data_IF_068196150843
#
_entry.id   IF_068196150843
#
_cell.length_a   1.000
_cell.length_b   1.000
_cell.length_c   1.000
_cell.angle_alpha   90.00
_cell.angle_beta   90.00
_cell.angle_gamma   90.00
#
_symmetry.space_group_name_H-M   'P 1'
#
loop_
_entity.id
_entity.type
_entity.pdbx_description
1 polymer ?
#
# COMPACT_ATOMS: atom_id res chain seq x y z
N UNK A 1 -24.16 40.55 -60.85
CA UNK A 1 -23.14 39.78 -60.45
C UNK A 1 -23.63 39.37 -59.36
N UNK A 2 -24.02 37.98 -58.84
CA UNK A 2 -24.09 37.40 -57.93
C UNK A 2 -23.25 36.13 -57.60
N UNK A 3 -22.18 36.09 -56.69
CA UNK A 3 -21.15 34.88 -56.60
C UNK A 3 -21.71 34.34 -55.84
N UNK A 4 -22.46 33.10 -56.43
CA UNK A 4 -22.74 31.77 -54.90
C UNK A 4 -21.65 31.39 -54.54
N UNK A 5 -21.10 31.41 -53.60
CA UNK A 5 -19.69 30.77 -52.57
C UNK A 5 -20.12 29.60 -52.17
N UNK A 6 -19.96 28.31 -52.40
CA UNK A 6 -20.48 26.78 -52.19
C UNK A 6 -19.18 26.58 -51.36
N UNK A 7 -19.58 26.70 -49.90
CA UNK A 7 -19.34 26.73 -49.03
C UNK A 7 -19.17 24.70 -49.10
N UNK A 8 -17.30 24.17 -48.93
CA UNK A 8 -17.21 23.00 -48.86
C UNK A 8 -16.87 22.41 -47.84
N UNK A 9 -18.05 21.99 -46.95
CA UNK A 9 -18.15 21.54 -45.70
C UNK A 9 -17.00 20.29 -45.47
N UNK A 10 -15.87 19.87 -44.89
CA UNK A 10 -14.98 18.64 -44.87
C UNK A 10 -15.38 18.24 -43.38
N UNK A 11 -16.41 17.52 -43.95
CA UNK A 11 -17.03 16.62 -42.28
C UNK A 11 -15.52 15.62 -41.72
N UNK A 12 -14.90 15.98 -40.81
CA UNK A 12 -13.44 15.43 -40.41
C UNK A 12 -14.37 14.36 -39.91
N UNK A 13 -14.78 13.15 -40.11
CA UNK A 13 -15.01 11.74 -39.32
C UNK A 13 -13.67 11.36 -38.29
N UNK A 14 -14.22 11.84 -37.09
CA UNK A 14 -13.33 11.23 -36.48
C UNK A 14 -13.91 10.12 -35.90
N UNK A 15 -13.31 9.17 -36.61
CA UNK A 15 -13.07 7.12 -36.16
C UNK A 15 -13.63 7.27 -35.20
N UNK A 16 -14.10 7.29 -34.02
CA UNK A 16 -14.54 6.63 -33.17
C UNK A 16 -14.48 4.96 -33.20
N UNK A 17 -13.26 4.41 -33.29
CA UNK A 17 -13.15 2.89 -33.44
C UNK A 17 -13.82 2.67 -31.56
N UNK A 18 -14.68 2.40 -32.62
CA UNK A 18 -15.80 1.54 -31.65
C UNK A 18 -14.94 0.31 -30.81
N UNK A 19 -15.06 0.40 -29.42
CA UNK A 19 -14.24 -0.56 -28.42
C UNK A 19 -15.29 -1.74 -28.80
N UNK A 20 -15.30 -2.87 -29.30
CA UNK A 20 -15.80 -3.84 -29.40
C UNK A 20 -15.04 -5.00 -28.16
N UNK A 21 -15.40 -4.72 -26.92
CA UNK A 21 -14.37 -5.07 -25.96
C UNK A 21 -15.77 -5.99 -25.08
N UNK A 22 -15.23 -6.91 -24.38
CA UNK A 22 -15.39 -7.96 -23.57
C UNK A 22 -15.03 -7.53 -22.10
N UNK A 23 -16.37 -7.67 -21.77
CA UNK A 23 -16.37 -7.10 -20.27
C UNK A 23 -16.19 -8.20 -19.06
N UNK A 24 -15.36 -7.90 -17.88
CA UNK A 24 -15.49 -9.04 -16.49
C UNK A 24 -16.29 -7.99 -15.71
N UNK A 25 -16.88 -8.40 -14.35
CA UNK A 25 -16.95 -7.81 -13.44
C UNK A 25 -15.75 -7.41 -12.37
N UNK A 26 -15.63 -7.18 -11.77
CA UNK A 26 -14.29 -6.88 -10.82
C UNK A 26 -14.17 -7.94 -9.82
N UNK A 27 -14.96 -8.56 -9.55
CA UNK A 27 -15.42 -9.66 -8.47
C UNK A 27 -15.16 -11.08 -9.01
N UNK A 28 -14.46 -10.76 -10.56
CA UNK A 28 -14.70 -12.26 -10.97
C UNK A 28 -13.25 -13.05 -10.53
N UNK A 29 -13.68 -14.02 -10.71
CA UNK A 29 -12.47 -15.53 -10.05
C UNK A 29 -11.28 -15.18 -11.29
N UNK A 30 -10.86 -14.56 -11.93
CA UNK A 30 -9.80 -14.37 -12.49
C UNK A 30 -9.18 -13.32 -12.30
N UNK A 31 -10.12 -12.42 -11.45
CA UNK A 31 -8.82 -10.96 -11.11
C UNK A 31 -8.62 -11.44 -9.50
N UNK A 32 -6.74 -11.80 -9.06
CA UNK A 32 -6.79 -11.70 -7.76
C UNK A 32 -6.63 -10.51 -7.36
N UNK A 33 -6.99 -10.26 -5.70
CA UNK A 33 -6.79 -9.24 -4.96
C UNK A 33 -5.92 -9.77 -4.45
N UNK A 34 -4.85 -8.78 -3.16
CA UNK A 34 -4.50 -8.52 -2.43
C UNK A 34 -4.50 -7.51 -1.69
N UNK A 35 -4.02 -7.65 -0.25
CA UNK A 35 -4.87 -6.47 1.05
C UNK A 35 -6.38 -6.80 1.01
N UNK A 36 -6.83 -5.61 1.49
CA UNK A 36 -8.45 -5.88 2.06
C UNK A 36 -8.96 -5.49 1.05
N UNK A 37 -9.83 -5.78 0.44
CA UNK A 37 -11.24 -5.43 -0.28
C UNK A 37 -12.71 -5.66 -0.10
N UNK A 38 -13.73 -5.45 -0.30
CA UNK A 38 -15.12 -5.61 -0.03
C UNK A 38 -15.69 -6.31 -1.63
N UNK A 39 -15.85 -7.41 -1.88
CA UNK A 39 -16.73 -7.35 -3.02
C UNK A 39 -18.65 -7.97 -2.73
N UNK A 40 -18.61 -6.69 -3.65
CA UNK A 40 -20.14 -6.22 -3.83
C UNK A 40 -21.09 -7.70 -4.21
N UNK A 41 -22.42 -7.29 -4.19
CA UNK A 41 -23.43 -8.43 -5.12
C UNK A 41 -23.69 -7.95 -6.48
N UNK A 42 -23.03 -6.98 -6.60
CA UNK A 42 -23.14 -6.10 -8.08
C UNK A 42 -22.28 -6.34 -9.50
N UNK A 43 -20.83 -6.96 -8.48
CA UNK A 43 -19.82 -7.37 -9.54
C UNK A 43 -18.77 -6.60 -9.20
N UNK A 44 -19.21 -5.60 -8.58
CA UNK A 44 -18.00 -4.71 -8.13
C UNK A 44 -17.50 -4.88 -6.94
N UNK A 45 -16.01 -4.03 -7.32
CA UNK A 45 -15.01 -4.35 -5.58
C UNK A 45 -14.43 -3.02 -5.35
N UNK A 46 -14.69 -2.89 -3.79
CA UNK A 46 -14.33 -1.70 -3.05
C UNK A 46 -13.02 -1.97 -2.32
N UNK A 47 -12.20 -0.90 -1.79
CA UNK A 47 -10.87 -0.54 -1.30
C UNK A 47 -10.35 0.43 -0.91
N UNK A 48 -9.87 1.00 0.15
CA UNK A 48 -9.31 2.01 0.58
C UNK A 48 -7.62 1.64 1.21
N UNK A 49 -7.72 1.13 1.56
CA UNK A 49 -6.64 0.35 2.37
C UNK A 49 -5.27 0.67 0.61
N UNK A 50 -4.50 1.53 1.35
CA UNK A 50 -2.96 2.00 0.63
C UNK A 50 -2.28 0.84 0.40
N UNK A 51 -1.54 -0.08 -1.03
CA UNK A 51 -0.63 -0.76 -1.44
C UNK A 51 -1.72 -2.11 -1.48
N UNK A 52 -3.16 -1.78 -1.72
CA UNK A 52 -4.16 -2.64 -2.37
C UNK A 52 -3.95 -2.66 -3.82
N UNK A 53 -3.61 -3.95 -3.84
CA UNK A 53 -3.12 -4.45 -5.57
C UNK A 53 -4.04 -5.69 -6.01
N UNK A 54 -4.56 -5.06 -7.14
CA UNK A 54 -5.49 -6.71 -7.89
C UNK A 54 -4.52 -7.03 -9.28
N UNK A 55 -4.42 -7.49 -9.53
CA UNK A 55 -3.74 -8.93 -10.80
C UNK A 55 -4.65 -9.72 -11.20
N UNK A 56 -4.02 -9.55 -12.60
CA UNK A 56 -4.83 -10.97 -13.90
C UNK A 56 -3.61 -10.71 -15.17
N UNK A 57 -3.69 -12.32 -15.39
CA UNK A 57 -2.90 -12.59 -16.77
C UNK A 57 -4.29 -12.26 -17.77
N UNK A 58 -3.79 -11.17 -18.96
CA UNK A 58 -4.91 -11.37 -20.15
C UNK A 58 -4.34 -11.55 -21.60
N UNK A 59 -4.99 -11.82 -22.29
CA UNK A 59 -4.47 -11.56 -23.61
C UNK A 59 -5.48 -9.95 -24.68
N UNK A 60 -5.04 -10.12 -26.04
CA UNK A 60 -5.68 -9.03 -26.77
C UNK A 60 -4.49 -7.72 -26.85
N UNK A 61 -3.63 -7.85 -25.87
CA UNK A 61 -3.02 -6.45 -26.40
C UNK A 61 -3.55 -5.15 -25.74
N UNK A 62 -4.65 -5.13 -24.92
CA UNK A 62 -5.19 -3.84 -24.13
C UNK A 62 -6.10 -4.08 -23.04
N UNK A 63 -5.85 -3.12 -22.16
CA UNK A 63 -6.73 -3.73 -20.62
C UNK A 63 -7.00 -2.33 -20.18
N UNK A 64 -8.26 -2.04 -20.01
CA UNK A 64 -8.59 -1.09 -19.19
C UNK A 64 -9.74 -1.55 -18.09
N UNK A 65 -10.36 -0.43 -17.15
CA UNK A 65 -10.87 -0.69 -15.90
C UNK A 65 -12.08 0.66 -15.98
N UNK A 66 -13.24 0.03 -15.92
CA UNK A 66 -14.25 1.23 -15.43
C UNK A 66 -14.64 0.98 -13.57
N UNK A 67 -14.13 2.76 -13.37
CA UNK A 67 -13.42 2.61 -12.19
C UNK A 67 -14.36 4.42 -11.51
N UNK A 68 -14.72 3.76 -10.24
CA UNK A 68 -15.40 5.29 -9.22
C UNK A 68 -14.88 5.59 -8.44
N UNK A 69 -14.36 7.06 -7.85
CA UNK A 69 -13.38 6.87 -6.31
C UNK A 69 -14.25 8.08 -5.73
N UNK A 70 -14.75 7.56 -4.43
CA UNK A 70 -15.25 8.38 -3.50
C UNK A 70 -14.73 9.98 -3.47
N UNK A 71 -13.40 9.99 -3.29
CA UNK A 71 -12.41 11.34 -3.41
C UNK A 71 -11.75 10.99 -4.27
N UNK A 72 -10.18 11.32 -3.96
CA UNK A 72 -9.32 11.18 -5.25
C UNK A 72 -7.91 9.82 -5.00
N UNK A 73 -7.54 9.22 -5.47
CA UNK A 73 -6.62 8.93 -5.46
C UNK A 73 -5.54 8.22 -6.65
N UNK A 74 -4.48 7.94 -6.49
CA UNK A 74 -3.38 7.46 -7.46
C UNK A 74 -3.06 5.76 -7.49
N UNK A 75 -2.66 5.22 -8.58
CA UNK A 75 -2.50 4.04 -8.81
C UNK A 75 -1.39 3.91 -9.72
N UNK A 76 -0.64 2.89 -9.47
CA UNK A 76 0.33 2.93 -9.79
C UNK A 76 0.37 1.29 -11.24
N UNK A 77 0.42 1.77 -12.31
CA UNK A 77 0.15 0.52 -13.48
C UNK A 77 1.57 -0.57 -13.48
N UNK A 78 1.30 -1.63 -13.75
CA UNK A 78 2.34 -2.30 -13.89
C UNK A 78 1.83 -3.54 -15.02
N UNK A 79 2.68 -3.52 -15.84
CA UNK A 79 2.43 -4.63 -17.06
C UNK A 79 3.96 -5.25 -17.36
N UNK A 80 4.10 -7.17 -16.90
CA UNK A 80 4.91 -7.64 -16.91
C UNK A 80 5.98 -7.73 -15.68
N UNK A 81 5.23 -6.82 -14.81
CA UNK A 81 6.14 -6.74 -13.58
C UNK A 81 6.90 -5.31 -13.79
N UNK A 82 7.03 -4.74 -15.00
CA UNK A 82 7.04 -3.43 -15.19
C UNK A 82 6.11 -2.20 -14.82
N UNK A 83 6.43 -1.39 -14.47
CA UNK A 83 6.27 0.05 -14.15
C UNK A 83 5.87 0.88 -15.27
N UNK A 84 4.74 0.87 -15.74
CA UNK A 84 4.24 1.57 -17.25
C UNK A 84 3.96 3.49 -16.84
N UNK A 85 2.83 3.19 -15.60
CA UNK A 85 2.39 4.76 -15.46
C UNK A 85 1.98 4.70 -14.12
N UNK A 86 1.76 6.43 -13.45
CA UNK A 86 0.75 6.31 -12.63
C UNK A 86 -0.53 7.02 -12.64
N UNK A 87 -1.58 6.65 -12.28
CA UNK A 87 -2.90 7.07 -12.91
C UNK A 87 -3.47 7.83 -11.81
N UNK A 88 -4.49 8.97 -11.94
CA UNK A 88 -5.11 9.48 -10.81
C UNK A 88 -6.37 9.13 -11.48
N UNK A 89 -7.17 8.78 -10.21
CA UNK A 89 -8.74 8.60 -10.23
C UNK A 89 -9.19 9.64 -9.44
N UNK A 90 -10.16 10.31 -9.94
CA UNK A 90 -11.29 10.84 -9.24
C UNK A 90 -12.92 10.85 -9.69
N UNK A 91 -13.73 11.43 -9.08
CA UNK A 91 -15.32 10.96 -9.30
C UNK A 91 -16.19 9.78 -8.84
N UNK A 92 -17.29 10.66 -8.74
CA UNK A 92 -18.24 9.11 -8.13
C UNK A 92 -18.73 8.47 -8.89
N UNK A 93 -18.56 8.87 -10.38
CA UNK A 93 -19.65 8.11 -11.69
C UNK A 93 -18.38 7.32 -11.99
N UNK A 94 -19.20 5.75 -12.56
CA UNK A 94 -18.22 5.14 -13.18
C UNK A 94 -17.52 6.02 -14.66
N UNK A 95 -16.52 5.73 -14.64
CA UNK A 95 -15.87 5.94 -15.93
C UNK A 95 -14.87 5.35 -16.11
N UNK A 96 -14.33 5.21 -17.64
CA UNK A 96 -13.39 4.14 -18.17
C UNK A 96 -12.08 4.92 -18.28
N UNK A 97 -10.88 3.72 -17.71
CA UNK A 97 -9.70 4.29 -17.47
C UNK A 97 -9.26 3.38 -18.15
N UNK A 98 -8.28 4.03 -19.84
CA UNK A 98 -7.15 2.40 -20.40
C UNK A 98 -5.91 2.77 -19.37
N UNK A 99 -5.58 1.03 -19.04
CA UNK A 99 -4.23 1.04 -18.00
C UNK A 99 -3.32 0.97 -19.11
N UNK A 100 -3.80 -0.17 -20.60
CA UNK A 100 -2.58 -0.43 -21.24
C UNK A 100 -3.11 -0.74 -22.50
N UNK A 101 -2.90 -0.23 -23.53
CA UNK A 101 -2.61 -0.62 -24.75
C UNK A 101 -1.79 -0.92 -25.70
N UNK A 102 -1.94 -1.29 -27.22
CA UNK A 102 -1.33 -2.07 -27.85
C UNK A 102 0.31 -2.63 -27.98
N UNK A 103 0.02 -3.11 -26.87
CA UNK A 103 0.84 -4.06 -26.52
C UNK A 103 0.90 -5.08 -27.64
N UNK A 104 1.69 -6.75 -27.62
CA UNK A 104 2.14 -7.89 -28.24
C UNK A 104 0.60 -8.30 -28.13
N UNK A 105 0.66 -9.19 -28.93
CA UNK A 105 -0.83 -10.32 -28.60
C UNK A 105 -0.16 -11.48 -27.68
N UNK A 106 0.71 -11.40 -27.23
CA UNK A 106 1.01 -12.55 -25.98
C UNK A 106 0.52 -12.64 -24.85
N UNK A 107 0.43 -13.07 -23.78
CA UNK A 107 -0.22 -12.54 -22.27
C UNK A 107 0.41 -11.96 -21.95
N UNK A 108 -0.06 -11.39 -21.44
CA UNK A 108 0.46 -10.10 -20.38
C UNK A 108 0.01 -10.31 -18.70
N UNK A 109 0.80 -9.70 -17.81
CA UNK A 109 0.29 -9.71 -16.07
C UNK A 109 -0.41 -8.19 -16.07
N UNK A 110 -1.15 -8.00 -16.08
CA UNK A 110 -1.52 -6.50 -15.22
C UNK A 110 -1.62 -6.55 -13.42
N UNK A 111 -0.66 -5.79 -13.20
CA UNK A 111 -0.70 -4.99 -11.72
C UNK A 111 -1.84 -3.74 -11.47
N UNK A 112 -2.20 -3.21 -10.95
CA UNK A 112 -2.72 -2.15 -10.46
C UNK A 112 -2.92 -2.19 -8.92
N UNK A 113 -2.18 -0.88 -8.08
CA UNK A 113 -1.60 -1.01 -6.76
C UNK A 113 -2.16 0.53 -6.46
N UNK A 114 -2.89 0.87 -5.34
CA UNK A 114 -3.41 2.01 -4.91
C UNK A 114 -2.26 2.39 -3.91
N UNK A 115 -1.74 3.61 -4.82
CA UNK A 115 -0.77 4.37 -4.23
C UNK A 115 -0.84 5.14 -2.54
N UNK A 116 -1.95 5.60 -2.77
CA UNK A 116 -2.24 6.76 -1.77
C UNK A 116 -3.11 6.14 -0.61
N UNK A 117 -3.57 6.22 0.43
CA UNK A 117 -4.29 6.02 1.74
C UNK A 117 -5.70 6.41 1.67
N UNK A 118 -6.38 5.51 2.46
CA UNK A 118 -7.51 5.46 2.58
C UNK A 118 -8.58 7.11 2.91
N UNK A 119 -7.85 7.66 3.87
CA UNK A 119 -8.25 9.27 3.82
C UNK A 119 -8.67 10.03 2.99
N UNK A 120 -8.06 9.72 1.56
CA UNK A 120 -8.23 10.63 0.44
C UNK A 120 -9.34 9.96 -0.20
N UNK A 121 -9.91 8.73 -0.23
CA UNK A 121 -10.38 8.25 -1.17
C UNK A 121 -10.77 6.46 -0.99
N UNK A 122 -12.37 6.18 -1.25
CA UNK A 122 -12.34 4.50 -1.51
C UNK A 122 -12.80 4.04 -2.87
N UNK A 123 -11.87 3.39 -3.58
CA UNK A 123 -11.55 3.37 -5.27
C UNK A 123 -12.73 1.95 -4.87
N UNK A 124 -13.71 2.33 -6.38
CA UNK A 124 -14.47 1.09 -6.67
C UNK A 124 -14.14 0.50 -8.15
N UNK A 125 -13.84 -0.56 -8.61
CA UNK A 125 -13.77 -0.86 -9.68
C UNK A 125 -15.19 -1.43 -9.99
N UNK A 126 -15.19 -1.72 -10.91
CA UNK A 126 -17.10 -1.85 -11.36
C UNK A 126 -16.53 -3.31 -12.91
N UNK A 127 -15.68 -3.19 -13.43
CA UNK A 127 -15.70 -3.87 -14.42
C UNK A 127 -14.04 -3.53 -15.44
N UNK A 128 -13.56 -4.90 -15.80
CA UNK A 128 -12.36 -5.14 -16.49
C UNK A 128 -12.77 -4.95 -18.19
N UNK A 129 -11.71 -4.03 -18.50
CA UNK A 129 -12.50 -4.06 -20.41
C UNK A 129 -11.70 -4.58 -21.38
N UNK A 130 -11.28 -5.73 -21.51
CA UNK A 130 -10.42 -5.86 -22.86
C UNK A 130 -10.91 -6.27 -24.16
N UNK A 131 -10.03 -6.59 -25.20
CA UNK A 131 -10.40 -6.04 -26.36
C UNK A 131 -11.46 -8.26 -26.16
N UNK A 132 -12.06 -7.96 -27.64
CA UNK A 132 -12.90 -8.80 -28.43
C UNK A 132 -12.31 -10.22 -28.09
N UNK A 133 -12.62 -11.22 -27.50
CA UNK A 133 -12.50 -12.81 -27.48
C UNK A 133 -11.01 -12.93 -26.37
N UNK A 134 -10.44 -11.66 -25.70
CA UNK A 134 -9.59 -11.76 -24.45
C UNK A 134 -10.15 -12.57 -23.75
N UNK A 135 -8.71 -12.92 -23.02
CA UNK A 135 -9.05 -13.56 -21.61
C UNK A 135 -8.31 -13.40 -20.54
N UNK A 136 -9.27 -13.53 -19.20
CA UNK A 136 -8.68 -13.04 -17.98
C UNK A 136 -8.13 -14.59 -17.39
N UNK A 137 -7.02 -14.36 -16.53
CA UNK A 137 -6.69 -15.56 -16.17
C UNK A 137 -6.02 -15.22 -14.22
N UNK A 138 -6.53 -15.69 -13.52
CA UNK A 138 -6.30 -15.48 -12.34
C UNK A 138 -4.32 -15.63 -12.25
N UNK A 139 -3.90 -14.48 -11.24
CA UNK A 139 -2.45 -14.98 -10.89
C UNK A 139 -2.58 -15.55 -9.57
N UNK A 140 -1.78 -16.64 -9.21
CA UNK A 140 -1.89 -17.13 -7.96
C UNK A 140 -1.02 -16.16 -7.15
N UNK A 141 -1.29 -16.68 -5.48
CA UNK A 141 -1.01 -15.86 -4.33
C UNK A 141 0.56 -16.26 -4.51
N UNK A 142 1.46 -15.48 -4.21
CA UNK A 142 2.70 -15.94 -3.69
C UNK A 142 2.96 -16.89 -2.07
N UNK A 143 4.05 -17.48 -2.15
CA UNK A 143 4.17 -18.20 -0.49
C UNK A 143 4.62 -17.73 0.09
N UNK A 144 4.96 -16.08 -0.13
CA UNK A 144 5.09 -15.44 1.30
C UNK A 144 4.03 -14.15 1.29
N UNK A 145 3.66 -13.72 2.71
CA UNK A 145 2.87 -12.95 2.83
C UNK A 145 3.33 -11.97 3.97
N UNK A 146 3.40 -10.95 3.70
CA UNK A 146 3.64 -9.88 4.97
C UNK A 146 2.51 -8.78 4.97
N UNK A 147 2.29 -8.49 6.17
CA UNK A 147 1.62 -7.64 7.00
C UNK A 147 1.75 -6.75 7.37
N UNK A 148 2.08 -5.55 7.21
CA UNK A 148 2.68 -4.29 7.74
C UNK A 148 1.45 -3.43 8.45
N UNK A 149 1.61 -3.43 9.63
CA UNK A 149 0.72 -1.76 10.67
C UNK A 149 1.54 -1.14 10.89
N UNK A 150 1.19 0.42 10.47
CA UNK A 150 2.28 1.35 10.59
C UNK A 150 1.26 2.70 10.39
N UNK A 151 2.45 3.99 10.25
CA UNK A 151 2.13 5.17 10.30
C UNK A 151 2.55 5.66 8.80
N UNK A 152 3.03 6.63 8.58
CA UNK A 152 3.14 7.87 7.17
C UNK A 152 4.37 7.10 6.49
N UNK A 153 5.01 6.60 7.50
CA UNK A 153 6.47 5.86 6.67
C UNK A 153 5.93 4.78 6.14
N UNK A 154 4.92 3.72 6.53
CA UNK A 154 4.33 2.86 5.66
C UNK A 154 3.30 2.93 4.24
N UNK A 155 2.52 4.39 4.64
CA UNK A 155 1.97 4.86 3.51
C UNK A 155 2.65 5.23 2.22
N UNK A 156 3.93 5.55 2.63
CA UNK A 156 5.20 6.21 1.65
C UNK A 156 4.70 7.79 1.56
N UNK A 157 4.02 8.07 2.61
CA UNK A 157 3.54 9.58 2.50
C UNK A 157 4.79 10.53 2.26
N UNK A 158 4.58 11.43 0.80
CA UNK A 158 5.99 12.19 0.52
C UNK A 158 6.90 11.71 0.08
N UNK A 159 6.94 10.15 -0.27
CA UNK A 159 8.46 9.32 -0.98
C UNK A 159 8.88 9.87 -2.24
N UNK A 160 7.73 10.59 -3.19
CA UNK A 160 8.04 11.23 -4.20
C UNK A 160 8.38 12.91 -4.28
N UNK A 161 7.92 13.22 -3.20
CA UNK A 161 8.39 14.54 -2.56
C UNK A 161 9.96 14.97 -3.08
N UNK A 162 10.02 16.21 -3.82
CA UNK A 162 11.24 16.56 -3.78
C UNK A 162 12.77 17.57 -2.89
N UNK A 163 11.81 17.42 -2.05
CA UNK A 163 12.32 18.03 -0.58
C UNK A 163 11.91 18.41 0.19
N UNK A 164 13.16 18.27 1.74
CA UNK A 164 11.88 18.06 2.91
C UNK A 164 11.10 19.07 3.28
N UNK A 165 10.95 20.17 2.71
CA UNK A 165 10.44 21.47 3.68
C UNK A 165 8.93 21.82 2.49
N UNK A 166 8.87 21.12 1.34
CA UNK A 166 7.95 21.26 0.19
C UNK A 166 6.50 20.62 1.41
N UNK A 167 5.61 20.97 1.23
CA UNK A 167 4.18 20.84 1.76
C UNK A 167 4.07 19.27 0.71
N UNK A 168 3.35 18.49 1.81
CA UNK A 168 2.83 17.34 1.03
C UNK A 168 2.16 17.51 -0.05
N UNK A 169 1.63 16.65 -1.02
CA UNK A 169 0.63 16.79 -2.12
C UNK A 169 0.23 14.64 -2.06
N UNK A 170 -1.02 14.73 -2.33
CA UNK A 170 -1.27 13.64 -2.76
C UNK A 170 -0.68 12.89 -3.96
N UNK A 171 -0.74 13.63 -5.05
CA UNK A 171 0.75 12.36 -5.82
C UNK A 171 2.25 12.31 -5.42
N UNK A 172 2.53 12.95 -4.38
CA UNK A 172 3.87 12.44 -3.90
C UNK A 172 3.96 11.25 -2.85
N UNK A 173 2.50 10.60 -2.63
CA UNK A 173 2.62 9.36 -1.45
C UNK A 173 2.33 8.26 -2.70
N UNK A 174 3.80 7.55 -2.82
CA UNK A 174 2.95 6.31 -3.16
C UNK A 174 4.21 4.30 -2.07
N UNK A 175 3.14 4.10 -2.14
CA UNK A 175 3.58 3.11 -1.36
C UNK A 175 4.57 2.17 -1.59
N UNK A 176 4.63 1.89 -3.04
CA UNK A 176 5.64 0.83 -4.16
C UNK A 176 7.04 1.28 -3.66
N UNK A 177 7.12 2.99 -3.31
CA UNK A 177 8.45 3.30 -2.98
C UNK A 177 9.16 3.13 -1.42
N UNK A 178 8.03 3.08 -0.43
CA UNK A 178 7.65 2.88 1.22
C UNK A 178 8.91 1.49 1.28
N UNK A 179 9.13 1.35 2.65
CA UNK A 179 10.14 0.50 2.96
C UNK A 179 8.65 -1.01 3.36
N UNK A 180 8.08 -1.15 3.01
CA UNK A 180 7.23 -1.95 2.70
C UNK A 180 7.08 -3.14 1.83
N UNK A 181 7.08 -2.43 0.81
CA UNK A 181 7.01 -3.21 -0.54
C UNK A 181 8.35 -2.94 -0.99
N UNK A 182 9.19 -2.38 -0.74
CA UNK A 182 10.36 -2.78 -1.16
C UNK A 182 11.07 -4.04 -0.12
N UNK A 183 10.77 -4.66 0.88
CA UNK A 183 11.24 -6.02 1.54
C UNK A 183 10.09 -6.88 0.63
N UNK A 184 9.20 -6.25 0.70
CA UNK A 184 8.19 -7.47 -0.13
C UNK A 184 8.47 -8.03 -1.69
N UNK A 185 8.96 -7.36 -2.13
CA UNK A 185 9.50 -7.16 -3.51
C UNK A 185 10.84 -7.74 -3.39
N UNK A 186 11.67 -7.95 -2.55
CA UNK A 186 13.22 -8.29 -2.08
C UNK A 186 12.89 -9.69 -1.91
N UNK A 187 11.81 -10.04 -1.39
CA UNK A 187 11.34 -11.77 -0.81
C UNK A 187 10.56 -12.16 -1.63
N UNK A 188 10.02 -11.76 -2.47
CA UNK A 188 9.25 -12.24 -3.76
C UNK A 188 8.04 -12.61 -3.05
N UNK A 189 7.26 -11.85 -1.86
CA UNK A 189 6.44 -11.74 -1.12
C UNK A 189 5.25 -11.19 -1.75
N UNK A 190 4.02 -11.23 -1.39
CA UNK A 190 2.66 -10.49 -1.36
C UNK A 190 2.52 -9.40 0.10
N UNK A 191 1.95 -8.74 0.02
CA UNK A 191 1.52 -7.99 1.20
C UNK A 191 0.23 -6.99 0.96
N UNK A 192 -0.04 -6.83 2.98
CA UNK A 192 -0.90 -6.16 2.82
C UNK A 192 -0.57 -4.75 3.43
N UNK A 193 -0.18 -3.72 3.94
CA UNK A 193 -0.36 -2.40 4.48
C UNK A 193 -1.47 -1.80 4.89
N UNK A 194 -1.67 -1.72 6.44
CA UNK A 194 -2.45 -1.38 7.32
C UNK A 194 -1.45 0.06 7.85
N UNK A 195 -1.96 1.15 7.43
CA UNK A 195 -1.41 1.96 7.77
C UNK A 195 -1.97 3.60 7.64
N UNK A 196 -1.77 4.54 8.09
CA UNK A 196 -2.92 5.73 8.33
C UNK A 196 -1.63 6.97 8.62
N UNK A 197 -1.19 7.52 7.87
CA UNK A 197 -0.73 8.83 8.31
C UNK A 197 -0.81 9.58 9.44
N UNK A 198 0.10 9.85 10.16
CA UNK A 198 -0.23 11.01 11.78
C UNK A 198 -0.50 9.79 13.18
N UNK A 199 -1.20 8.28 12.33
CA UNK A 199 -1.96 7.96 13.31
C UNK A 199 -1.06 7.10 14.48
N UNK A 200 -0.70 7.18 15.83
CA UNK A 200 0.13 6.44 16.61
C UNK A 200 -0.34 5.26 17.20
N UNK A 201 0.05 4.18 18.05
CA UNK A 201 -0.25 3.24 18.83
C UNK A 201 -1.12 3.50 20.13
N UNK A 202 -1.19 4.79 20.76
CA UNK A 202 -2.08 5.70 21.31
C UNK A 202 -2.09 7.01 21.26
N UNK A 203 -1.37 7.42 20.82
CA UNK A 203 -1.46 8.67 20.14
C UNK A 203 -1.11 9.50 18.77
N UNK A 204 -1.99 10.32 18.10
CA UNK A 204 -1.75 10.88 16.78
C UNK A 204 -1.58 12.11 16.98
N UNK A 205 -0.46 12.22 16.14
CA UNK A 205 0.11 13.65 15.51
C UNK A 205 -0.79 14.62 15.29
N UNK A 206 -0.45 15.81 16.80
CA UNK A 206 -1.00 17.21 16.74
C UNK A 206 -2.34 17.05 18.07
N UNK A 207 -2.51 15.55 18.14
CA UNK A 207 -4.10 15.66 18.91
C UNK A 207 -3.68 16.48 20.54
N UNK A 208 -4.86 17.05 20.99
CA UNK A 208 -4.89 17.25 22.21
C UNK A 208 -4.93 16.60 23.45
N UNK A 209 -5.38 15.26 23.15
CA UNK A 209 -5.77 14.27 24.46
C UNK A 209 -4.33 13.47 24.05
N UNK A 210 -4.11 13.03 25.20
CA UNK A 210 -3.05 12.19 25.77
C UNK A 210 -3.23 10.52 25.22
N UNK A 211 -4.74 10.64 24.92
CA UNK A 211 -5.21 9.06 24.33
C UNK A 211 -5.89 9.65 22.69
N UNK A 212 -5.80 9.58 21.51
CA UNK A 212 -6.70 9.77 20.85
C UNK A 212 -7.95 8.50 20.64
N UNK A 213 -8.71 9.04 20.40
CA UNK A 213 -10.31 8.32 19.93
C UNK A 213 -10.39 7.51 19.59
N UNK A 214 -9.63 7.55 17.80
CA UNK A 214 -8.98 6.15 16.89
C UNK A 214 -7.73 6.62 16.96
N UNK A 215 -7.09 5.22 16.88
CA UNK A 215 -5.48 5.29 16.50
C UNK A 215 -5.23 4.08 16.26
N UNK A 216 -4.18 4.02 15.60
CA UNK A 216 -4.09 2.28 14.80
C UNK A 216 -4.02 1.34 15.66
N UNK A 217 -4.29 1.42 16.82
CA UNK A 217 -4.59 0.17 17.48
C UNK A 217 -6.46 -0.45 17.66
N UNK A 218 -6.80 0.68 17.10
CA UNK A 218 -8.17 0.53 16.69
C UNK A 218 -8.62 0.31 15.59
N UNK A 219 -7.82 1.15 14.67
CA UNK A 219 -8.07 1.25 13.20
C UNK A 219 -7.72 -0.21 12.52
N UNK A 220 -6.62 -0.86 13.29
CA UNK A 220 -6.34 -1.85 12.14
C UNK A 220 -7.03 -3.32 12.11
N UNK A 221 -7.92 -3.31 12.99
CA UNK A 221 -9.05 -4.52 12.51
C UNK A 221 -10.15 -4.06 12.09
N UNK A 222 -10.11 -2.42 11.00
CA UNK A 222 -11.17 -2.31 10.21
C UNK A 222 -10.59 -2.85 8.98
N UNK A 223 -11.75 -3.06 7.93
CA UNK A 223 -11.57 -3.73 6.66
C UNK A 223 -11.58 -2.45 5.48
N UNK A 224 -11.56 -1.00 5.76
CA UNK A 224 -11.34 0.08 5.62
C UNK A 224 -10.55 0.51 6.43
N UNK A 225 -9.96 1.71 6.03
CA UNK A 225 -9.27 2.52 6.65
C UNK A 225 -9.88 3.99 7.23
N UNK A 226 -10.89 4.41 5.98
CA UNK A 226 -11.70 6.00 6.22
C UNK A 226 -13.05 5.41 5.74
N UNK A 227 -13.61 5.24 4.81
CA UNK A 227 -14.58 4.74 3.88
C UNK A 227 -16.00 4.72 5.00
N UNK A 228 -15.64 3.36 5.60
CA UNK A 228 -16.55 3.22 6.97
C UNK A 228 -16.04 2.61 7.89
N UNK A 229 -16.78 2.60 9.45
CA UNK A 229 -16.26 1.37 10.05
C UNK A 229 -16.87 0.04 10.06
N UNK A 230 -15.94 -0.95 9.80
CA UNK A 230 -16.44 -2.16 8.94
C UNK A 230 -15.44 -3.20 9.73
N UNK A 231 -15.98 -3.96 10.67
CA UNK A 231 -14.95 -5.40 10.89
C UNK A 231 -14.58 -6.19 9.92
N UNK A 232 -12.88 -6.19 9.98
CA UNK A 232 -12.39 -6.99 8.90
C UNK A 232 -12.13 -8.44 9.23
N UNK A 233 -12.47 -9.29 8.22
CA UNK A 233 -12.47 -10.98 8.42
C UNK A 233 -11.42 -11.26 8.07
N UNK A 234 -10.13 -11.26 9.06
CA UNK A 234 -9.04 -12.10 9.47
C UNK A 234 -9.10 -13.10 8.77
N UNK A 235 -9.99 -14.11 8.33
CA UNK A 235 -9.91 -14.91 7.71
C UNK A 235 -9.70 -15.28 5.65
N UNK A 236 -9.08 -13.92 5.47
CA UNK A 236 -9.46 -14.03 4.17
C UNK A 236 -7.72 -14.08 3.63
N UNK A 237 -7.14 -13.79 4.73
CA UNK A 237 -5.56 -13.66 4.50
C UNK A 237 -4.72 -14.53 5.50
N UNK A 238 -3.82 -15.32 5.24
CA UNK A 238 -2.81 -15.40 6.85
C UNK A 238 -1.75 -14.97 6.61
N UNK A 239 -1.03 -14.20 6.69
CA UNK A 239 0.98 -14.09 6.92
C UNK A 239 1.60 -14.03 7.56
N UNK A 240 2.88 -14.82 6.97
CA UNK A 240 3.89 -15.42 7.73
C UNK A 240 4.54 -14.44 8.52
N UNK A 241 4.45 -13.07 7.91
CA UNK A 241 5.11 -12.41 8.82
C UNK A 241 4.47 -10.80 9.09
N UNK A 242 4.22 -10.27 10.26
CA UNK A 242 3.68 -8.84 10.53
C UNK A 242 4.70 -8.40 11.52
N UNK A 243 4.50 -7.52 10.54
CA UNK A 243 5.72 -5.95 10.83
C UNK A 243 4.49 -4.65 11.53
N UNK A 244 5.62 -4.77 12.76
CA UNK A 244 4.75 -3.43 13.40
C UNK A 244 5.29 -2.09 13.32
N UNK A 245 5.58 -1.10 12.56
CA UNK A 245 6.13 0.18 13.21
C UNK A 245 5.26 1.53 12.87
N UNK A 246 4.95 1.69 14.31
CA UNK A 246 4.40 2.66 14.94
C UNK A 246 5.06 3.50 16.45
N UNK A 247 4.86 4.77 16.58
CA UNK A 247 5.27 5.48 17.86
C UNK A 247 6.19 6.79 17.42
N UNK A 248 5.97 6.69 16.07
CA UNK A 248 6.59 8.29 15.79
C UNK A 248 5.87 8.97 16.10
N UNK A 249 3.96 8.98 16.08
CA UNK A 249 3.26 9.74 15.79
C UNK A 249 2.82 10.07 17.69
N UNK A 250 3.43 9.12 18.43
CA UNK A 250 2.75 8.97 20.15
C UNK A 250 3.42 9.81 20.51
N UNK A 251 5.36 9.81 20.00
CA UNK A 251 6.02 10.82 20.97
C UNK A 251 6.57 12.08 20.43
N UNK A 252 5.21 12.48 19.07
CA UNK A 252 5.83 14.02 19.02
C UNK A 252 5.80 15.32 19.97
N UNK A 253 6.63 16.39 19.61
CA UNK A 253 6.09 17.45 20.25
C UNK A 253 5.05 17.63 21.09
N UNK A 254 4.39 18.17 22.46
CA UNK A 254 3.42 18.03 23.10
C UNK A 254 3.03 17.39 23.83
N UNK A 255 1.76 16.79 23.73
CA UNK A 255 0.98 15.26 24.65
C UNK A 255 1.71 14.05 24.14
N UNK A 256 2.13 13.34 25.26
CA UNK A 256 2.72 12.31 25.08
C UNK A 256 2.31 10.97 26.15
N UNK A 257 2.18 9.99 25.52
CA UNK A 257 1.24 8.79 26.52
C UNK A 257 2.51 8.67 26.94
N UNK A 258 2.19 8.17 28.37
CA UNK A 258 2.94 7.21 29.35
C UNK A 258 3.51 6.10 28.67
N UNK A 259 4.54 5.47 29.16
CA UNK A 259 5.13 4.65 28.65
C UNK A 259 4.32 3.05 28.80
N UNK A 260 3.50 3.52 29.87
CA UNK A 260 2.72 2.04 29.82
C UNK A 260 1.56 1.77 29.66
N UNK A 261 0.95 2.84 29.22
CA UNK A 261 -0.37 3.23 28.17
C UNK A 261 0.54 2.82 26.29
N UNK A 262 1.35 2.96 25.62
CA UNK A 262 1.69 2.74 24.89
C UNK A 262 2.34 0.87 24.91
N UNK A 263 3.01 0.63 25.95
CA UNK A 263 3.29 -0.80 26.24
C UNK A 263 1.96 -1.40 26.41
N UNK A 264 0.97 -1.08 26.75
CA UNK A 264 -0.30 -2.00 27.16
C UNK A 264 -0.98 -1.64 25.55
N UNK A 265 -0.69 -0.76 24.79
CA UNK A 265 -1.95 -0.61 23.85
C UNK A 265 -1.06 -2.03 23.24
N UNK A 266 0.21 -1.90 22.98
CA UNK A 266 1.40 -2.73 21.94
C UNK A 266 0.57 -3.88 22.09
N UNK A 267 0.95 -4.25 23.12
CA UNK A 267 0.68 -5.50 23.96
C UNK A 267 -0.52 -6.29 23.50
N UNK A 268 -1.65 -5.31 23.83
CA UNK A 268 -3.22 -5.83 23.19
C UNK A 268 -3.36 -5.84 21.70
N UNK A 269 -2.59 -5.18 21.24
CA UNK A 269 -2.26 -5.36 19.25
C UNK A 269 -1.85 -6.75 19.04
N UNK A 270 -0.59 -6.82 19.52
CA UNK A 270 -0.30 -8.46 19.50
C UNK A 270 -0.83 -9.70 20.09
N UNK A 271 -1.42 -9.45 21.30
CA UNK A 271 -2.82 -10.70 21.55
C UNK A 271 -3.81 -10.65 20.22
N UNK A 272 -4.09 -8.86 20.10
CA UNK A 272 -5.23 -9.17 18.88
C UNK A 272 -5.12 -10.09 17.50
N UNK A 273 -3.51 -9.66 17.25
CA UNK A 273 -2.93 -10.12 15.70
C UNK A 273 -2.80 -12.08 16.13
N UNK A 274 -2.55 -12.56 17.14
CA UNK A 274 -2.39 -13.74 17.77
C UNK A 274 -3.77 -13.73 17.89
N UNK A 275 -4.57 -13.72 18.08
CA UNK A 275 -6.29 -14.20 18.19
C UNK A 275 -6.34 -14.64 16.80
N UNK A 276 -6.20 -14.05 15.90
CA UNK A 276 -6.42 -13.82 14.47
C UNK A 276 -5.23 -14.98 13.69
N UNK A 277 -4.38 -14.99 13.74
CA UNK A 277 -3.37 -15.36 13.12
C UNK A 277 -2.61 -16.53 13.42
N UNK A 278 -2.76 -17.02 14.85
CA UNK A 278 -1.59 -17.96 15.58
C UNK A 278 -0.34 -16.82 15.88
N UNK A 279 0.70 -18.08 16.36
CA UNK A 279 1.90 -17.81 17.10
C UNK A 279 2.67 -17.11 15.70
N UNK A 280 2.15 -16.38 14.97
CA UNK A 280 3.04 -16.11 13.70
C UNK A 280 4.73 -15.12 14.17
N UNK A 281 5.76 -15.21 13.42
CA UNK A 281 6.38 -13.75 13.29
C UNK A 281 6.22 -12.87 13.42
N UNK A 282 6.12 -11.82 15.02
CA UNK A 282 5.47 -10.69 14.62
C UNK A 282 6.98 -9.91 14.91
N UNK A 283 7.65 -9.19 14.12
CA UNK A 283 8.63 -8.01 14.11
C UNK A 283 8.21 -6.71 14.68
N UNK A 284 8.13 -5.85 16.03
CA UNK A 284 8.07 -5.03 16.18
C UNK A 284 9.35 -3.80 15.59
N UNK A 285 9.58 -3.18 14.69
CA UNK A 285 9.79 -2.36 13.94
C UNK A 285 9.89 -0.84 15.34
N UNK A 286 11.60 -0.82 15.20
CA UNK A 286 11.84 0.70 15.71
C UNK A 286 12.00 1.46 14.98
N UNK A 287 10.91 2.61 15.20
CA UNK A 287 11.12 3.52 13.93
C UNK A 287 12.14 4.05 13.77
N UNK A 288 13.03 4.92 12.26
CA UNK A 288 13.49 5.79 12.33
C UNK A 288 14.02 6.78 13.02
N UNK A 289 12.29 7.61 13.23
CA UNK A 289 12.74 8.77 13.98
C UNK A 289 12.24 8.76 15.00
N UNK A 290 12.88 7.16 15.80
CA UNK A 290 12.14 6.75 17.30
C UNK A 290 13.61 7.91 18.21
N UNK A 291 12.89 8.37 18.82
CA UNK A 291 13.68 9.47 19.85
C UNK A 291 13.93 8.55 21.07
N UNK A 292 14.19 9.21 22.52
CA UNK A 292 14.52 8.79 23.61
C UNK A 292 13.17 8.38 24.23
N UNK A 293 12.17 8.80 23.99
CA UNK A 293 11.30 8.15 24.79
C UNK A 293 10.38 7.20 24.21
N UNK A 294 10.24 6.96 22.75
CA UNK A 294 9.92 5.44 21.85
C UNK A 294 10.89 4.77 22.44
N UNK A 295 12.23 4.89 22.32
CA UNK A 295 12.94 3.99 22.72
C UNK A 295 13.00 3.40 23.79
N UNK A 296 12.82 4.04 25.25
CA UNK A 296 12.41 3.81 26.60
C UNK A 296 11.09 3.06 26.59
N UNK A 297 10.16 3.06 25.63
CA UNK A 297 8.75 2.61 25.49
C UNK A 297 8.86 1.03 25.05
N UNK A 298 10.21 1.33 23.64
CA UNK A 298 9.98 0.29 23.07
C UNK A 298 10.77 -0.83 23.98
N UNK A 299 12.04 -0.89 24.76
CA UNK A 299 12.80 -0.89 25.75
C UNK A 299 11.67 -2.11 26.96
N UNK A 300 10.71 -1.28 27.57
CA UNK A 300 9.97 -1.81 28.34
C UNK A 300 9.21 -2.78 27.78
N UNK A 301 8.58 -2.56 26.66
CA UNK A 301 8.02 -3.74 25.70
C UNK A 301 8.80 -4.31 26.00
N UNK A 302 10.03 -4.86 25.22
CA UNK A 302 10.53 -5.73 25.24
C UNK A 302 10.50 -6.74 26.80
N UNK A 303 11.34 -6.12 27.70
CA UNK A 303 11.29 -6.81 28.96
C UNK A 303 9.97 -7.21 29.27
N UNK A 304 8.93 -6.49 28.99
CA UNK A 304 7.88 -6.71 29.62
C UNK A 304 6.72 -8.43 28.49
N UNK A 305 7.19 -8.53 27.14
CA UNK A 305 7.19 -9.63 26.35
C UNK A 305 8.38 -10.60 26.16
N UNK A 306 9.25 -10.89 27.32
CA UNK A 306 10.63 -11.21 27.18
C UNK A 306 10.38 -12.90 26.98
N UNK A 307 9.14 -13.22 27.31
CA UNK A 307 8.66 -14.76 27.66
C UNK A 307 7.45 -15.00 26.71
N UNK A 308 7.50 -14.33 25.24
CA UNK A 308 6.73 -14.62 24.43
C UNK A 308 7.01 -14.93 23.00
N UNK A 309 6.79 -16.32 22.79
CA UNK A 309 7.55 -16.76 21.56
C UNK A 309 7.16 -16.41 20.49
N UNK A 310 7.84 -15.98 19.06
CA UNK A 310 7.77 -15.35 18.20
C UNK A 310 7.53 -13.68 17.85
N UNK A 311 7.65 -13.27 19.09
CA UNK A 311 7.67 -11.42 18.88
C UNK A 311 9.90 -10.98 18.92
N UNK A 312 9.63 -10.54 17.95
CA UNK A 312 11.29 -9.97 17.35
C UNK A 312 11.08 -8.28 18.06
N UNK A 313 11.97 -7.96 17.92
CA UNK A 313 12.13 -6.66 18.03
C UNK A 313 13.28 -5.79 16.66
N UNK A 314 13.28 -5.10 16.03
CA UNK A 314 14.38 -4.58 15.11
C UNK A 314 15.31 -3.88 15.81
N UNK A 315 16.26 -3.81 15.34
CA UNK A 315 17.86 -3.06 15.74
C UNK A 315 17.15 -1.46 15.86
N UNK A 316 17.62 -0.76 16.13
CA UNK A 316 17.69 0.71 16.06
C UNK A 316 18.48 1.02 14.99
N UNK A 317 17.34 2.25 14.15
CA UNK A 317 18.47 2.91 12.89
C UNK A 317 18.69 3.92 13.02
N UNK A 318 19.56 4.67 13.80
CA UNK A 318 20.00 5.52 13.96
C UNK A 318 21.03 6.79 13.10
N UNK A 319 20.76 7.65 12.61
CA UNK A 319 21.54 8.26 11.12
C UNK A 319 21.00 7.97 10.21
N UNK A 320 20.22 6.96 9.95
CA UNK A 320 20.40 5.94 8.63
C UNK A 320 19.20 6.51 7.22
N UNK A 321 18.61 7.45 7.83
CA UNK A 321 17.88 8.73 7.05
C UNK A 321 18.55 9.91 7.27
N UNK A 322 19.30 10.78 5.82
CA UNK A 322 19.99 11.93 6.20
C UNK A 322 18.97 13.00 5.47
N UNK A 323 18.59 14.24 6.35
CA UNK A 323 17.97 15.24 5.85
C UNK A 323 18.33 15.68 4.67
N UNK A 324 20.11 16.13 3.98
CA UNK A 324 20.19 16.53 2.68
C UNK A 324 19.89 15.53 1.70
N UNK A 325 19.80 14.38 2.42
CA UNK A 325 19.60 13.63 0.94
C UNK A 325 18.46 12.53 0.47
N UNK A 326 17.89 12.36 2.05
CA UNK A 326 16.60 10.83 2.01
C UNK A 326 15.22 11.57 2.25
N UNK A 327 15.60 12.79 2.07
CA UNK A 327 14.15 13.81 2.61
C UNK A 327 13.22 13.69 1.27
N UNK A 328 11.71 13.71 1.81
CA UNK A 328 11.22 14.50 0.50
C UNK A 328 9.98 14.62 1.14
N UNK A 329 8.92 14.95 0.83
CA UNK A 329 7.81 16.18 1.40
C UNK A 329 7.17 16.09 3.17
N UNK A 330 7.33 16.87 3.63
CA UNK A 330 7.02 17.44 4.97
C UNK A 330 8.01 16.51 5.98
N UNK A 331 9.07 16.24 5.41
CA UNK A 331 10.48 15.48 6.16
C UNK A 331 10.15 14.27 6.52
N UNK A 332 9.62 14.07 5.30
CA UNK A 332 9.56 12.31 5.38
C UNK A 332 10.76 11.79 4.75
N UNK A 333 10.86 10.21 4.85
CA UNK A 333 11.39 9.62 3.56
C UNK A 333 11.42 9.86 2.58
N UNK A 334 12.57 10.02 1.80
CA UNK A 334 12.18 9.65 -0.27
C UNK A 334 12.27 9.01 -0.39
N UNK A 335 11.91 7.95 -1.43
CA UNK A 335 12.40 6.88 -1.60
C UNK A 335 13.85 6.27 -1.65
N UNK A 336 14.82 7.05 -1.32
CA UNK A 336 16.02 6.47 -0.92
C UNK A 336 17.05 6.43 1.00
N UNK A 337 15.30 7.36 1.13
CA UNK A 337 15.52 7.11 2.71
C UNK A 337 15.14 5.55 3.08
N UNK A 338 14.01 5.56 2.04
CA UNK A 338 12.61 4.07 2.43
C UNK A 338 13.62 2.99 2.25
N UNK A 339 14.22 3.21 1.25
CA UNK A 339 15.16 2.03 0.45
C UNK A 339 16.44 1.83 1.87
N UNK A 340 17.18 2.68 2.39
CA UNK A 340 17.90 2.55 3.66
C UNK A 340 17.34 1.61 4.81
N UNK A 341 15.59 1.99 4.85
CA UNK A 341 15.58 1.56 5.88
C UNK A 341 15.13 0.16 5.58
N UNK A 342 14.65 -0.08 4.47
CA UNK A 342 14.12 -1.56 4.00
C UNK A 342 15.57 -2.05 4.43
N UNK A 343 17.11 -1.74 3.77
CA UNK A 343 18.25 -2.53 4.06
C UNK A 343 18.59 -2.76 5.35
N UNK A 344 17.93 -2.10 6.12
CA UNK A 344 18.59 -2.07 7.50
C UNK A 344 17.49 -3.52 8.32
N UNK A 345 16.48 -3.34 8.01
CA UNK A 345 15.18 -4.36 8.11
C UNK A 345 15.51 -6.34 7.33
N UNK A 346 15.79 -5.87 6.07
CA UNK A 346 16.07 -6.79 5.05
C UNK A 346 16.65 -8.33 5.84
N UNK A 347 18.46 -7.98 6.33
CA UNK A 347 18.61 -9.22 7.20
C UNK A 347 18.13 -10.12 8.56
N UNK A 348 17.23 -9.06 9.06
CA UNK A 348 17.05 -9.27 10.53
C UNK A 348 15.63 -10.06 10.51
N UNK A 349 15.20 -9.46 8.99
CA UNK A 349 14.01 -10.71 8.64
C UNK A 349 14.10 -11.56 8.02
N UNK A 350 15.27 -12.09 7.22
CA UNK A 350 15.67 -12.98 6.82
C UNK A 350 16.19 -14.34 7.71
N UNK A 351 16.90 -13.65 9.01
CA UNK A 351 17.42 -14.29 10.30
C UNK A 351 15.54 -14.71 11.12
N UNK A 352 15.01 -14.01 11.17
CA UNK A 352 13.38 -14.51 11.59
C UNK A 352 12.51 -15.31 10.35
N UNK A 353 12.75 -15.53 9.66
CA UNK A 353 12.22 -16.31 8.84
C UNK A 353 12.85 -17.20 8.31
N UNK A 354 14.20 -17.46 8.00
CA UNK A 354 14.38 -18.13 7.12
C UNK A 354 14.90 -18.06 5.50
N UNK A 355 14.17 -17.01 5.31
CA UNK A 355 14.35 -16.30 3.62
C UNK A 355 15.34 -16.02 3.37
N UNK A 356 16.00 -16.61 2.04
CA UNK A 356 17.31 -16.56 1.96
C UNK A 356 17.55 -15.30 1.16
N UNK A 357 18.54 -14.24 1.60
CA UNK A 357 18.92 -13.00 0.99
C UNK A 357 19.51 -13.61 -0.83
N UNK A 358 19.27 -13.53 -1.91
CA UNK A 358 19.81 -13.46 -2.83
C UNK A 358 21.28 -13.24 -2.81
N UNK A 359 22.25 -13.92 -3.07
CA UNK A 359 23.41 -13.66 -3.27
C UNK A 359 24.02 -13.75 -4.59
N UNK A 360 24.44 -12.86 -5.17
CA UNK A 360 24.54 -13.21 -6.67
C UNK A 360 26.12 -13.93 -6.31
N UNK A 361 25.78 -15.44 -6.45
CA UNK A 361 27.58 -16.08 -6.95
C UNK A 361 28.14 -15.66 -8.11
N UNK A 362 29.13 -14.92 -8.21
CA UNK A 362 29.67 -14.90 -9.24
C UNK A 362 30.20 -16.30 -10.04
N UNK A 363 29.86 -16.32 -11.26
CA UNK A 363 30.31 -17.27 -12.33
C UNK A 363 31.41 -17.77 -12.24
N UNK A 364 32.08 -18.64 -11.32
CA UNK A 364 33.72 -18.86 -12.17
C UNK A 364 33.60 -18.88 -13.09
N UNK A 365 34.79 -18.48 -13.82
CA UNK A 365 35.31 -18.42 -15.13
C UNK A 365 35.86 -19.44 -15.36
#
# INVERSE_FOLDING_TARGET
MKKILSLMVFVCACTLSAWADQSFFANDSQVSYTGRVEKLSDGSVRYDWIGTYFQTDFTGGKIAIKVSETGESYHNVFIDDVWVKKIHIQGKHPQVIVLAEKLSKKVHRLRLQKCTEGQYGCTTIHQFLVADKAQLRAVPAKTRMIEVYGDSYTCGYGTEGKKASEPFRIDTENCNKAYGCIIARYFDADYALIAHSGQGMVHDWGDKMQISVENMSTRFVQLFDAAQKTAYDFKVYHPDLVMINLGTNDYNPGMVPDIYQYVASYKKMIQTIRKHYGNIPILCVTPHSANGYLMASLQQLSKEVAGWSNVYFSQPMPNIVTEARDMGSDWHPNYQGQAKIAMTLIPQISAIMGWDLPIYEYKKY
#
